data_IF_977319322134
#
_entry.id   IF_977319322134
#
_cell.length_a   1.000
_cell.length_b   1.000
_cell.length_c   1.000
_cell.angle_alpha   90.00
_cell.angle_beta   90.00
_cell.angle_gamma   90.00
#
_symmetry.space_group_name_H-M   'P 1'
#
loop_
_entity.id
_entity.type
_entity.pdbx_description
1 polymer ?
#
# COMPACT_ATOMS: atom_id res chain seq x y z
N UNK A 1 -3.02 6.41 -13.11
CA UNK A 1 -3.69 5.95 -12.40
C UNK A 1 -3.68 7.09 -11.23
N UNK A 2 -4.83 6.95 -10.24
CA UNK A 2 -4.92 7.97 -9.38
C UNK A 2 -3.57 7.93 -8.38
N UNK A 3 -3.34 8.83 -7.49
CA UNK A 3 -2.38 9.18 -6.26
C UNK A 3 -2.59 8.14 -5.45
N UNK A 4 -3.99 8.18 -5.34
CA UNK A 4 -4.97 7.37 -3.83
C UNK A 4 -4.53 5.74 -4.42
N UNK A 5 -5.29 5.60 -5.74
CA UNK A 5 -5.12 4.59 -5.97
C UNK A 5 -3.56 3.23 -6.08
N UNK A 6 -2.54 4.33 -6.77
CA UNK A 6 -1.69 3.81 -6.29
C UNK A 6 -1.04 3.77 -5.00
N UNK A 7 -1.48 4.48 -3.89
CA UNK A 7 -0.78 4.47 -2.64
C UNK A 7 -1.34 3.16 -1.77
N UNK A 8 -3.33 3.04 -2.64
CA UNK A 8 -4.04 2.13 -1.87
C UNK A 8 -3.01 0.32 -2.27
N UNK A 9 -3.20 0.84 -3.69
CA UNK A 9 -2.41 -0.98 -4.46
C UNK A 9 -0.94 -0.87 -3.39
N UNK A 10 -0.30 0.10 -3.65
CA UNK A 10 1.15 -0.17 -2.52
C UNK A 10 0.74 -1.09 -1.42
N UNK A 11 -0.25 -0.04 -0.81
CA UNK A 11 0.02 -0.55 0.65
C UNK A 11 -0.66 -2.01 0.96
N UNK A 12 -1.69 -2.41 -0.28
CA UNK A 12 -2.18 -3.71 -0.32
C UNK A 12 -1.14 -4.88 -0.29
N UNK A 13 -0.07 -4.42 -1.30
CA UNK A 13 0.94 -5.19 -1.65
C UNK A 13 2.13 -5.47 -0.52
N UNK A 14 2.32 -4.35 0.36
CA UNK A 14 3.42 -4.31 1.08
C UNK A 14 2.65 -4.99 2.54
N UNK A 15 1.76 -5.14 2.86
CA UNK A 15 0.54 -6.19 3.55
C UNK A 15 0.89 -7.41 2.95
N UNK A 16 0.44 -7.67 1.99
CA UNK A 16 0.80 -8.87 1.28
C UNK A 16 1.94 -9.87 1.04
N UNK A 17 2.89 -8.68 0.89
CA UNK A 17 4.24 -9.20 0.72
C UNK A 17 5.02 -9.54 2.52
N UNK A 18 4.26 -8.90 3.37
CA UNK A 18 4.62 -8.61 4.57
C UNK A 18 3.87 -10.45 5.00
N UNK A 19 3.13 -10.68 4.95
CA UNK A 19 2.19 -11.70 5.15
C UNK A 19 2.92 -12.84 4.31
N UNK A 20 3.26 -13.16 3.02
CA UNK A 20 3.77 -13.84 1.93
C UNK A 20 5.13 -13.60 1.39
N UNK A 21 6.15 -13.36 2.22
CA UNK A 21 7.32 -12.89 1.91
C UNK A 21 8.20 -13.50 1.11
N UNK A 22 7.58 -15.09 0.76
CA UNK A 22 7.97 -15.55 -0.63
C UNK A 22 7.84 -15.73 -1.44
N UNK A 23 6.68 -15.03 -1.54
CA UNK A 23 5.70 -14.47 -3.30
C UNK A 23 6.79 -13.37 -3.60
N UNK A 24 7.92 -13.53 -4.44
CA UNK A 24 8.17 -12.67 -5.08
C UNK A 24 7.68 -11.86 -5.82
N UNK A 25 6.63 -12.34 -6.77
CA UNK A 25 5.35 -11.59 -7.67
C UNK A 25 4.71 -9.60 -6.71
N UNK A 26 4.39 -10.58 -5.76
CA UNK A 26 4.17 -9.92 -4.53
C UNK A 26 5.19 -8.48 -4.46
N UNK A 27 6.77 -8.84 -4.12
CA UNK A 27 7.50 -7.98 -3.71
C UNK A 27 7.92 -7.13 -5.35
N UNK A 28 8.10 -7.63 -6.44
CA UNK A 28 7.88 -7.04 -7.31
C UNK A 28 7.01 -6.16 -8.11
N UNK A 29 5.47 -6.25 -7.50
CA UNK A 29 4.66 -5.38 -7.83
C UNK A 29 4.39 -4.30 -6.80
N UNK A 30 4.69 -4.49 -5.41
CA UNK A 30 5.04 -4.17 -4.56
C UNK A 30 6.28 -2.56 -5.23
N UNK A 31 7.18 -2.95 -5.84
CA UNK A 31 8.32 -2.30 -6.56
C UNK A 31 7.69 -1.33 -7.48
N UNK A 32 6.82 -2.13 -8.31
CA UNK A 32 6.01 -1.67 -9.43
C UNK A 32 5.38 -0.49 -8.77
N UNK A 33 5.03 -0.71 -7.85
CA UNK A 33 4.11 0.84 -7.50
C UNK A 33 4.55 1.94 -6.51
N UNK A 34 5.69 1.44 -5.92
CA UNK A 34 6.77 1.98 -5.47
C UNK A 34 7.12 3.23 -6.43
N UNK A 35 7.64 2.51 -7.55
CA UNK A 35 8.26 3.46 -8.70
C UNK A 35 7.13 4.19 -9.35
N UNK A 36 5.67 3.84 -9.23
CA UNK A 36 4.71 4.82 -10.05
C UNK A 36 4.37 5.95 -8.98
N UNK A 37 4.34 5.76 -7.95
CA UNK A 37 3.90 6.57 -6.63
C UNK A 37 5.39 7.98 -6.82
N UNK A 38 6.59 7.43 -6.94
CA UNK A 38 7.95 8.58 -6.92
C UNK A 38 8.10 9.18 -8.50
N UNK A 39 7.89 8.00 -9.60
CA UNK A 39 7.53 8.61 -10.99
C UNK A 39 6.29 9.26 -11.65
N UNK A 40 5.49 9.01 -11.61
CA UNK A 40 4.32 9.11 -12.01
C UNK A 40 3.39 10.32 -10.82
N UNK A 41 4.03 10.35 -9.66
CA UNK A 41 3.50 10.82 -8.40
C UNK A 41 4.09 11.93 -7.68
N UNK A 42 5.31 12.05 -7.95
CA UNK A 42 6.70 12.80 -7.77
C UNK A 42 7.36 12.69 -6.08
N UNK A 43 6.13 11.37 -5.28
CA UNK A 43 6.54 11.19 -4.23
C UNK A 43 8.19 10.78 -3.65
N UNK A 44 8.07 11.79 -2.50
CA UNK A 44 9.71 11.79 -1.94
C UNK A 44 9.55 10.86 -1.18
N UNK A 45 8.58 10.87 0.14
CA UNK A 45 8.25 9.96 1.17
C UNK A 45 7.02 9.50 1.13
N UNK A 46 6.62 8.50 1.61
CA UNK A 46 5.28 7.50 2.32
C UNK A 46 5.66 6.70 3.27
N UNK A 47 4.86 6.82 4.53
CA UNK A 47 4.91 5.89 5.04
C UNK A 47 3.74 5.93 6.06
N UNK A 48 3.55 4.96 6.61
CA UNK A 48 2.29 4.46 7.95
C UNK A 48 2.30 5.12 8.61
N UNK A 49 1.49 5.93 9.09
CA UNK A 49 2.21 6.85 10.17
C UNK A 49 1.16 6.71 11.68
N UNK A 50 0.14 5.94 11.53
CA UNK A 50 -0.65 5.31 12.49
C UNK A 50 -1.37 3.94 12.17
N UNK A 51 -1.89 2.81 12.52
CA UNK A 51 -2.94 2.41 12.25
C UNK A 51 -3.84 2.06 13.59
N UNK A 52 -5.14 2.73 13.65
CA UNK A 52 -6.07 2.46 14.46
C UNK A 52 -7.00 1.22 13.95
N UNK A 53 -8.27 0.98 14.96
CA UNK A 53 -9.27 -0.16 14.51
C UNK A 53 -9.91 -0.20 13.67
N UNK A 54 -9.24 -0.70 12.53
CA UNK A 54 -9.97 -0.77 11.04
C UNK A 54 -9.42 0.39 10.17
N UNK A 55 -8.82 1.15 10.26
CA UNK A 55 -8.02 2.15 9.76
C UNK A 55 -6.15 2.39 9.65
N UNK A 56 -5.41 2.48 8.57
CA UNK A 56 -4.22 2.52 8.04
C UNK A 56 -4.19 3.89 7.41
N UNK A 57 -3.40 5.15 8.59
CA UNK A 57 -3.12 6.10 8.02
C UNK A 57 -1.77 5.95 7.29
N UNK A 58 -2.00 6.97 6.33
CA UNK A 58 -0.37 6.87 5.06
C UNK A 58 -0.23 8.46 4.78
N UNK A 59 0.69 9.00 5.51
CA UNK A 59 1.44 10.68 5.65
C UNK A 59 2.68 9.63 4.05
N UNK A 60 2.12 11.03 3.07
CA UNK A 60 2.92 10.79 2.14
C UNK A 60 3.55 12.53 1.96
N UNK A 61 4.86 12.75 1.44
CA UNK A 61 5.55 13.78 1.36
C UNK A 61 5.95 13.90 -0.44
N UNK A 62 5.48 15.36 -1.21
CA UNK A 62 5.22 15.21 -2.57
C UNK A 62 7.18 15.88 -2.41
N UNK A 63 7.56 16.18 -4.28
CA UNK A 63 8.93 17.02 -4.61
C UNK A 63 8.57 18.38 -3.89
N UNK A 64 7.01 18.94 -4.19
CA UNK A 64 6.89 20.02 -3.71
C UNK A 64 6.95 20.46 -2.33
N UNK A 65 7.12 19.79 -1.31
CA UNK A 65 7.26 19.83 -0.13
C UNK A 65 5.73 19.81 0.43
N UNK A 66 5.04 19.69 -0.04
CA UNK A 66 3.30 19.20 0.16
C UNK A 66 3.07 18.01 1.10
N UNK A 67 3.07 17.87 2.23
CA UNK A 67 2.75 16.44 2.90
C UNK A 67 1.06 16.46 3.42
N UNK A 68 0.65 15.21 2.51
CA UNK A 68 -0.77 14.89 3.23
C UNK A 68 -1.19 13.83 3.96
N UNK A 69 -1.59 13.46 4.48
CA UNK A 69 -2.31 12.45 5.20
C UNK A 69 -3.26 12.05 4.76
N UNK A 70 -3.83 10.65 4.44
CA UNK A 70 -4.83 9.77 4.27
C UNK A 70 -5.01 8.67 5.04
N UNK A 71 -5.78 7.94 5.11
CA UNK A 71 -6.78 6.80 5.58
C UNK A 71 -7.16 5.86 4.67
N UNK A 72 -6.74 4.62 4.70
CA UNK A 72 -7.54 3.52 4.19
C UNK A 72 -7.99 2.67 5.19
N UNK A 73 -9.23 1.85 4.68
CA UNK A 73 -9.29 1.13 5.22
C UNK A 73 -8.92 -0.30 5.82
N UNK A 74 -8.39 -1.14 6.74
CA UNK A 74 -7.66 -2.13 6.78
C UNK A 74 -7.91 -3.01 6.64
N UNK A 75 -9.70 -3.69 6.48
CA UNK A 75 -10.26 -5.10 6.49
C UNK A 75 -9.97 -4.71 4.74
N UNK A 76 -10.30 -3.69 4.11
CA UNK A 76 -9.99 -3.23 2.54
C UNK A 76 -8.92 -3.29 1.76
N UNK A 77 -7.42 -3.31 2.93
CA UNK A 77 -6.38 -3.36 2.30
C UNK A 77 -5.84 -4.76 2.48
N UNK A 78 -6.43 -5.81 3.47
CA UNK A 78 -6.15 -6.99 4.19
C UNK A 78 -7.00 -8.07 2.97
N UNK A 79 -8.30 -7.40 2.29
CA UNK A 79 -9.10 -8.16 1.83
C UNK A 79 -8.45 -8.43 0.42
N UNK A 80 -7.17 -7.95 -0.34
CA UNK A 80 -6.70 -8.41 -1.36
C UNK A 80 -6.02 -9.64 -0.74
N UNK A 81 -5.41 -9.16 0.13
CA UNK A 81 -4.91 -10.55 0.81
C UNK A 81 -5.26 -11.98 1.43
N UNK A 82 -6.26 -11.87 1.51
CA UNK A 82 -7.56 -12.71 2.01
C UNK A 82 -7.73 -13.65 0.33
N UNK A 83 -7.97 -12.19 -0.44
CA UNK A 83 -9.12 -13.23 -1.75
C UNK A 83 -7.92 -13.65 -2.48
N UNK A 84 -6.40 -13.30 -2.64
CA UNK A 84 -5.59 -13.92 -2.93
C UNK A 84 -4.86 -14.92 -2.99
N UNK A 85 -4.59 -15.00 -1.16
CA UNK A 85 -4.50 -15.88 -0.73
C UNK A 85 -4.97 -16.94 0.39
N UNK A 86 -6.31 -16.63 0.73
CA UNK A 86 -7.12 -17.31 1.82
C UNK A 86 -8.49 -18.47 0.97
N UNK A 87 -8.15 -18.88 -0.50
CA UNK A 87 -8.18 -19.96 -0.85
C UNK A 87 -8.30 -21.05 0.33
N UNK A 88 -8.07 -21.17 1.83
CA UNK A 88 -8.12 -22.30 2.56
C UNK A 88 -8.69 -21.80 3.50
N UNK A 89 -10.22 -21.84 3.90
CA UNK A 89 -10.91 -22.26 5.02
C UNK A 89 -12.20 -22.51 4.71
N UNK A 90 -12.43 -24.34 4.84
CA UNK A 90 -13.50 -24.63 5.01
C UNK A 90 -14.81 -24.35 5.52
#
# INVERSE_FOLDING_TARGET
MSLMDALFYWLQMKWVSSAHPDDGAARETLLFFAQILSEDHELVSYEVSSIDAGKVHVTYAKTDGSTRTVWFDREAVEQLNRDMFNDQKE
#
